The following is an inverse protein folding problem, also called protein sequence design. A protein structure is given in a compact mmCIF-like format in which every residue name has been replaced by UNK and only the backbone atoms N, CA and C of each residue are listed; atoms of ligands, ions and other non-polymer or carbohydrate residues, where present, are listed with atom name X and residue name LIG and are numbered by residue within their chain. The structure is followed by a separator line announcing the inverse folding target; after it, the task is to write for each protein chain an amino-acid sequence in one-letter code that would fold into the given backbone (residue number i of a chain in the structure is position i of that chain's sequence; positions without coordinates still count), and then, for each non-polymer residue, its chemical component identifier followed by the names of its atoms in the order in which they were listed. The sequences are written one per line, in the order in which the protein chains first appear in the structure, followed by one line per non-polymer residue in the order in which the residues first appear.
data_IF_546268625248
#
_entry.id   IF_546268625248
#
_cell.length_a   1.000
_cell.length_b   1.000
_cell.length_c   1.000
_cell.angle_alpha   90.00
_cell.angle_beta   90.00
_cell.angle_gamma   90.00
#
_symmetry.space_group_name_H-M   'P 1'
#
loop_
_entity.id
_entity.type
_entity.pdbx_description
1 polymer ?
#
# COMPACT_ATOMS: atom_id res chain seq x y z
N UNK A 1 -27.77 -13.05 26.46
CA UNK A 1 -27.94 -12.48 25.51
C UNK A 1 -27.81 -11.38 25.26
N UNK A 2 -27.61 -10.14 26.38
CA UNK A 2 -26.99 -8.71 26.55
C UNK A 2 -25.58 -8.92 26.13
N UNK A 3 -24.78 -9.65 26.81
CA UNK A 3 -23.45 -9.84 27.10
C UNK A 3 -22.47 -10.03 25.56
N UNK A 4 -23.20 -11.32 24.91
CA UNK A 4 -22.75 -12.25 24.02
C UNK A 4 -22.88 -10.98 22.79
N UNK A 5 -23.64 -10.06 22.37
CA UNK A 5 -23.64 -8.62 21.37
C UNK A 5 -22.76 -7.88 21.47
N UNK A 6 -22.55 -7.33 23.33
CA UNK A 6 -21.62 -6.42 23.31
C UNK A 6 -20.17 -7.12 23.44
N UNK A 7 -19.68 -8.29 23.09
CA UNK A 7 -18.30 -8.87 22.75
C UNK A 7 -18.46 -9.14 21.32
N UNK A 8 -19.47 -9.65 20.67
CA UNK A 8 -19.44 -9.42 19.59
C UNK A 8 -19.52 -8.00 18.69
N UNK A 9 -19.85 -6.83 19.31
CA UNK A 9 -19.68 -5.99 18.62
C UNK A 9 -18.04 -4.95 18.88
N UNK A 10 -17.68 -5.57 20.13
CA UNK A 10 -16.04 -5.18 20.58
C UNK A 10 -14.90 -5.78 19.33
N UNK A 11 -14.98 -7.15 19.61
CA UNK A 11 -14.23 -7.45 18.67
C UNK A 11 -14.32 -7.27 16.94
N UNK A 12 -15.69 -6.81 16.43
CA UNK A 12 -15.91 -6.02 15.10
C UNK A 12 -15.05 -5.28 15.19
N UNK A 13 -14.78 -4.25 15.95
CA UNK A 13 -14.14 -2.98 16.04
C UNK A 13 -13.31 -3.33 16.31
N UNK A 14 -12.55 -3.86 16.81
CA UNK A 14 -11.02 -3.96 17.18
C UNK A 14 -10.26 -4.98 15.47
N UNK A 15 -11.04 -5.44 14.80
CA UNK A 15 -10.58 -6.44 13.53
C UNK A 15 -10.47 -5.09 12.56
N UNK A 16 -11.75 -4.22 12.24
CA UNK A 16 -11.50 -3.00 11.57
C UNK A 16 -10.54 -2.35 11.97
N UNK A 17 -10.57 -1.90 13.16
CA UNK A 17 -9.60 -1.06 13.71
C UNK A 17 -7.59 -1.43 13.27
N UNK A 18 -7.52 -3.32 13.20
CA UNK A 18 -6.07 -3.67 12.98
C UNK A 18 -5.91 -3.79 11.25
N UNK A 19 -7.13 -4.15 10.67
CA UNK A 19 -6.88 -4.30 9.15
C UNK A 19 -6.75 -2.58 8.71
N UNK A 20 -7.22 -1.71 9.29
CA UNK A 20 -7.08 0.01 8.73
C UNK A 20 -5.78 -0.08 9.16
N UNK A 21 -5.20 -0.77 10.11
CA UNK A 21 -3.88 0.36 11.17
C UNK A 21 -3.01 -0.75 10.49
N UNK A 22 -2.83 -2.02 9.91
CA UNK A 22 -1.90 -2.69 9.22
C UNK A 22 -1.78 -2.40 7.60
N UNK A 23 -3.11 -1.54 6.97
CA UNK A 23 -3.13 -0.97 5.56
C UNK A 23 -2.69 0.17 5.79
N UNK A 24 -2.72 1.36 6.75
CA UNK A 24 -2.05 2.42 6.99
C UNK A 24 -0.48 2.01 6.80
N UNK A 25 -0.41 1.14 7.75
CA UNK A 25 0.90 0.89 7.86
C UNK A 25 2.01 -0.14 6.83
N UNK A 26 1.09 -0.86 6.04
CA UNK A 26 1.67 -0.91 4.84
C UNK A 26 2.10 0.07 3.59
N UNK A 27 0.82 0.62 3.71
CA UNK A 27 0.55 2.27 3.03
C UNK A 27 2.16 3.02 3.13
N UNK A 28 2.58 3.33 4.63
CA UNK A 28 3.26 4.53 5.20
C UNK A 28 4.30 3.56 4.85
N UNK A 29 4.92 2.18 5.37
CA UNK A 29 5.94 1.90 5.01
C UNK A 29 6.06 1.61 3.61
N UNK A 30 5.69 1.23 2.38
CA UNK A 30 5.35 1.40 1.42
C UNK A 30 5.98 2.97 0.64
N UNK A 31 5.12 4.32 0.96
CA UNK A 31 5.58 5.37 1.08
C UNK A 31 6.78 5.70 1.84
N UNK A 32 7.35 5.06 2.87
CA UNK A 32 8.77 5.44 3.33
C UNK A 32 9.47 4.57 2.70
N UNK A 33 9.54 3.40 2.26
CA UNK A 33 10.45 2.80 1.14
C UNK A 33 10.11 3.19 -0.69
N UNK A 34 8.84 4.34 -1.01
CA UNK A 34 8.98 4.70 -2.50
C UNK A 34 9.67 6.04 -2.14
N UNK A 35 9.90 6.82 -0.97
CA UNK A 35 10.40 7.66 -0.72
C UNK A 35 11.51 8.12 -0.78
N UNK A 36 12.00 6.67 0.19
CA UNK A 36 13.63 6.32 0.17
C UNK A 36 14.21 5.67 -1.63
N UNK A 37 13.73 4.75 -2.10
CA UNK A 37 13.94 4.16 -2.90
C UNK A 37 13.73 5.37 -4.46
N UNK A 38 12.68 6.11 -4.14
CA UNK A 38 12.31 7.02 -5.55
C UNK A 38 13.42 7.34 -6.44
N UNK A 39 14.80 7.56 -5.88
CA UNK A 39 15.61 7.79 -6.87
C UNK A 39 16.30 6.49 -7.43
N UNK A 40 16.16 4.94 -6.96
CA UNK A 40 16.22 4.07 -7.81
C UNK A 40 15.05 3.67 -8.34
N UNK A 41 13.98 3.82 -8.60
CA UNK A 41 13.07 3.53 -8.86
C UNK A 41 12.67 4.02 -10.30
N UNK A 42 13.51 5.79 -10.39
CA UNK A 42 13.72 6.47 -11.28
C UNK A 42 14.65 6.05 -12.47
N UNK A 43 16.02 5.63 -11.47
CA UNK A 43 17.10 5.22 -12.27
C UNK A 43 17.04 3.38 -12.96
N UNK A 44 15.84 2.89 -12.47
CA UNK A 44 15.66 1.71 -12.99
C UNK A 44 14.72 2.37 -14.35
N UNK A 45 13.64 2.68 -14.05
CA UNK A 45 12.56 3.52 -15.37
C UNK A 45 13.87 3.86 -16.15
N UNK A 46 14.73 4.58 -16.00
CA UNK A 46 15.44 5.24 -17.27
C UNK A 46 15.70 3.78 -18.24
N UNK A 47 16.43 2.75 -17.62
CA UNK A 47 17.54 2.06 -18.50
C UNK A 47 16.22 0.79 -19.74
N UNK A 48 17.47 1.21 -20.52
CA UNK A 48 16.64 0.12 -21.68
C UNK A 48 16.48 -1.27 -21.22
N UNK A 49 15.76 -1.69 -22.70
CA UNK A 49 14.81 -2.91 -21.86
C UNK A 49 16.09 -4.04 -21.69
N UNK A 50 17.16 -3.75 -22.74
CA UNK A 50 18.02 -4.63 -23.04
C UNK A 50 19.03 -4.49 -21.55
N UNK A 51 19.06 -3.58 -20.85
CA UNK A 51 20.34 -3.38 -19.95
C UNK A 51 19.45 -3.92 -18.58
N UNK A 52 18.05 -3.76 -18.34
CA UNK A 52 17.08 -4.45 -17.58
C UNK A 52 16.92 -6.08 -17.50
N UNK A 53 17.18 -6.65 -19.05
CA UNK A 53 17.40 -7.78 -19.12
C UNK A 53 18.39 -8.87 -18.46
N UNK A 54 19.66 -7.68 -18.58
CA UNK A 54 20.83 -8.05 -18.56
C UNK A 54 20.60 -8.16 -16.48
N UNK A 55 20.88 -7.08 -15.93
CA UNK A 55 20.12 -6.57 -14.30
C UNK A 55 19.44 -8.21 -14.28
N UNK A 56 18.57 -8.03 -14.42
CA UNK A 56 17.04 -9.22 -14.04
C UNK A 56 18.01 -10.75 -13.79
N UNK A 57 18.52 -11.08 -15.48
CA UNK A 57 19.44 -11.98 -15.12
C UNK A 57 20.63 -12.34 -14.29
N UNK A 58 21.25 -11.56 -14.40
CA UNK A 58 22.32 -11.87 -13.21
C UNK A 58 22.05 -11.33 -11.88
N UNK A 59 20.72 -10.74 -11.68
CA UNK A 59 19.96 -11.08 -10.03
C UNK A 59 19.17 -12.63 -9.88
N UNK A 60 18.74 -13.14 -11.19
CA UNK A 60 17.98 -14.65 -10.57
C UNK A 60 19.29 -15.70 -10.81
N UNK A 61 20.29 -15.61 -11.34
CA UNK A 61 21.33 -16.41 -11.20
C UNK A 61 22.23 -16.66 -10.49
N UNK A 62 22.78 -15.19 -9.53
CA UNK A 62 23.71 -15.13 -8.63
C UNK A 62 23.22 -15.09 -6.97
N UNK A 63 23.58 -15.12 -6.50
CA UNK A 63 23.54 -14.83 -5.03
C UNK A 63 23.08 -13.26 -4.83
N UNK A 64 22.76 -12.92 -3.74
CA UNK A 64 22.54 -11.68 -3.21
C UNK A 64 24.17 -10.91 -3.04
N UNK A 65 24.79 -11.61 -2.39
CA UNK A 65 26.30 -11.55 -2.17
C UNK A 65 26.99 -11.25 -3.49
N UNK A 66 26.84 -12.32 -4.48
CA UNK A 66 27.69 -11.74 -5.97
C UNK A 66 27.29 -10.96 -6.70
N UNK A 67 25.90 -10.81 -6.82
CA UNK A 67 24.78 -9.65 -7.26
C UNK A 67 25.57 -8.31 -6.73
N UNK A 68 25.83 -8.27 -5.54
CA UNK A 68 26.16 -6.50 -5.04
C UNK A 68 27.86 -6.52 -6.08
N UNK A 69 28.35 -7.64 -5.51
CA UNK A 69 29.97 -7.50 -6.28
C UNK A 69 29.99 -7.56 -7.69
N UNK A 70 29.01 -7.77 -8.25
CA UNK A 70 28.54 -7.72 -9.66
C UNK A 70 28.88 -6.06 -9.98
N UNK A 71 27.60 -5.60 -9.25
CA UNK A 71 26.84 -4.42 -9.58
C UNK A 71 28.14 -3.31 -8.99
N UNK A 72 29.07 -3.22 -8.09
CA UNK A 72 30.31 -2.61 -7.74
C UNK A 72 31.45 -2.69 -8.81
N UNK A 73 31.72 -3.60 -9.32
CA UNK A 73 32.65 -3.94 -9.89
C UNK A 73 32.62 -4.03 -11.41
N UNK A 74 31.67 -4.92 -12.16
CA UNK A 74 31.42 -5.58 -13.78
C UNK A 74 30.72 -4.48 -13.94
N UNK A 75 29.41 -4.29 -13.42
CA UNK A 75 28.47 -3.43 -14.16
C UNK A 75 28.59 -2.28 -14.93
N UNK A 76 28.48 -1.71 -16.02
CA UNK A 76 28.08 -0.33 -16.42
C UNK A 76 28.09 0.85 -15.71
N UNK A 77 27.15 0.33 -14.50
CA UNK A 77 27.14 1.70 -13.63
C UNK A 77 27.81 1.94 -12.36
N UNK A 78 28.68 1.29 -12.62
CA UNK A 78 29.46 0.71 -10.84
C UNK A 78 30.51 1.80 -10.20
N UNK A 79 30.20 3.27 -10.61
CA UNK A 79 30.74 4.63 -10.25
C UNK A 79 29.32 5.08 -10.13
N UNK A 80 28.47 4.52 -10.24
CA UNK A 80 26.87 5.68 -9.61
C UNK A 80 26.54 4.86 -8.67
N UNK A 81 26.64 3.60 -8.35
CA UNK A 81 26.30 2.28 -7.51
C UNK A 81 27.11 2.24 -6.04
N UNK A 82 26.71 2.61 -5.00
CA UNK A 82 27.35 2.49 -3.54
C UNK A 82 27.00 1.19 -2.91
N UNK A 83 27.77 0.88 -2.34
CA UNK A 83 27.46 -0.65 -1.30
C UNK A 83 25.96 -0.25 -0.74
N UNK A 84 25.83 0.84 -0.16
CA UNK A 84 24.36 1.28 0.55
C UNK A 84 23.10 1.29 -0.58
N UNK A 85 23.44 1.39 -1.55
CA UNK A 85 22.57 1.17 -2.82
C UNK A 85 22.23 -0.14 -3.30
N UNK A 86 22.72 -0.97 -2.76
CA UNK A 86 22.50 -2.48 -3.07
C UNK A 86 21.25 -3.12 -2.82
N UNK A 87 20.90 -2.90 -1.38
CA UNK A 87 19.49 -3.25 -1.19
C UNK A 87 18.31 -2.94 -1.83
N UNK A 88 18.49 -1.42 -2.23
CA UNK A 88 17.55 -0.67 -2.44
C UNK A 88 17.09 -1.17 -4.26
N UNK A 89 18.21 -1.37 -4.90
CA UNK A 89 18.27 -1.80 -6.29
C UNK A 89 17.56 -3.30 -6.24
N UNK A 90 17.93 -4.12 -5.50
CA UNK A 90 17.21 -5.39 -5.62
C UNK A 90 16.11 -4.66 -4.95
N UNK A 91 15.63 -4.44 -4.32
CA UNK A 91 14.01 -4.03 -3.45
C UNK A 91 13.36 -3.92 -4.99
N UNK A 92 14.53 -2.59 -5.68
CA UNK A 92 13.32 -2.06 -6.36
C UNK A 92 13.35 -3.34 -7.83
N UNK A 93 13.92 -4.00 -8.42
CA UNK A 93 14.02 -5.17 -9.25
C UNK A 93 12.91 -6.05 -8.62
N UNK A 94 12.92 -6.75 -7.47
CA UNK A 94 12.08 -7.22 -6.54
C UNK A 94 10.44 -7.34 -7.45
N UNK A 95 10.41 -5.87 -6.85
CA UNK A 95 9.37 -4.95 -6.87
C UNK A 95 8.44 -4.86 -8.43
N UNK A 96 9.49 -4.52 -9.19
CA UNK A 96 8.97 -4.56 -10.52
C UNK A 96 9.23 -6.24 -11.24
N UNK A 97 9.67 -7.41 -10.70
CA UNK A 97 9.29 -9.13 -11.18
C UNK A 97 8.09 -8.93 -10.79
N UNK A 98 7.98 -8.88 -9.35
CA UNK A 98 6.07 -8.97 -8.75
C UNK A 98 5.37 -8.43 -9.70
N UNK A 99 5.73 -7.04 -10.18
CA UNK A 99 4.78 -6.48 -11.12
C UNK A 99 4.61 -7.07 -12.26
N UNK A 100 5.63 -7.40 -12.87
CA UNK A 100 5.37 -8.22 -14.34
C UNK A 100 4.82 -9.34 -13.81
N UNK A 101 5.39 -10.25 -12.89
CA UNK A 101 4.51 -11.26 -12.49
C UNK A 101 3.11 -11.77 -12.74
N UNK A 102 2.83 -10.39 -12.09
CA UNK A 102 0.96 -10.38 -11.79
C UNK A 102 0.51 -10.03 -13.03
N UNK A 103 0.98 -8.94 -13.82
CA UNK A 103 0.57 -8.45 -15.36
C UNK A 103 0.84 -9.85 -16.50
N UNK A 104 1.89 -10.46 -16.48
CA UNK A 104 1.59 -12.40 -17.11
C UNK A 104 0.98 -13.08 -16.30
N UNK A 105 0.27 -13.00 -15.64
CA UNK A 105 -0.67 -14.59 -14.94
C UNK A 105 -1.83 -13.40 -15.22
N UNK A 106 -2.09 -12.26 -15.39
CA UNK A 106 -3.84 -11.73 -15.46
C UNK A 106 -3.87 -11.73 -16.90
N UNK A 107 -4.00 -12.74 -17.98
CA UNK A 107 -4.52 -12.41 -19.67
C UNK A 107 -5.89 -12.93 -19.18
N UNK A 108 -6.66 -12.85 -18.22
CA UNK A 108 -7.64 -12.57 -17.58
C UNK A 108 -8.52 -11.57 -18.16
N UNK A 109 -9.82 -11.69 -18.13
CA UNK A 109 -10.40 -10.05 -18.85
C UNK A 109 -10.34 -9.29 -17.70
N UNK A 110 -9.37 -8.55 -17.91
CA UNK A 110 -9.44 -7.05 -17.34
C UNK A 110 -11.05 -6.11 -16.42
N UNK A 111 -11.19 -6.39 -15.17
CA UNK A 111 -12.83 -5.64 -14.86
C UNK A 111 -12.16 -4.22 -14.66
N UNK A 112 -13.39 -4.08 -15.87
CA UNK A 112 -13.79 -2.36 -15.58
C UNK A 112 -14.44 -1.66 -15.03
N UNK A 113 -13.79 -0.56 -13.97
CA UNK A 113 -15.38 -0.01 -13.17
C UNK A 113 -15.04 1.24 -13.31
N UNK A 114 -15.76 2.33 -12.47
CA UNK A 114 -15.18 3.50 -12.81
C UNK A 114 -15.79 4.24 -10.82
N UNK A 115 -15.19 4.86 -11.18
CA UNK A 115 -15.05 5.89 -9.38
C UNK A 115 -15.15 7.46 -9.80
N UNK A 116 -16.40 7.84 -8.89
CA UNK A 116 -16.04 9.09 -9.20
C UNK A 116 -15.75 9.67 -7.88
N UNK A 117 -14.44 11.13 -8.40
CA UNK A 117 -14.12 11.79 -7.53
C UNK A 117 -14.39 13.20 -7.85
N UNK A 118 -14.55 13.77 -7.20
CA UNK A 118 -14.86 15.65 -7.03
C UNK A 118 -15.61 15.66 -8.52
N UNK A 119 -16.50 15.13 -8.87
CA UNK A 119 -17.93 15.03 -9.52
C UNK A 119 -17.28 14.07 -10.90
N UNK A 120 -16.12 14.05 -10.90
CA UNK A 120 -15.64 13.09 -12.12
C UNK A 120 -15.59 11.83 -12.36
N UNK A 121 -16.05 10.67 -12.90
CA UNK A 121 -15.85 10.15 -13.53
C UNK A 121 -14.44 9.44 -13.66
N UNK A 122 -13.90 8.36 -13.28
CA UNK A 122 -12.72 7.81 -13.92
C UNK A 122 -12.81 6.67 -14.07
N UNK A 123 -12.30 5.80 -14.95
CA UNK A 123 -11.90 4.58 -15.12
C UNK A 123 -10.92 3.96 -14.06
N UNK A 124 -11.12 2.98 -13.99
CA UNK A 124 -10.26 2.07 -13.26
C UNK A 124 -10.61 0.31 -13.56
N UNK A 125 -9.18 -0.57 -13.76
CA UNK A 125 -8.77 -0.99 -13.87
C UNK A 125 -8.47 -2.34 -13.32
N UNK A 126 -9.59 -3.50 -12.82
CA UNK A 126 -9.22 -3.74 -11.73
C UNK A 126 -8.45 -5.31 -11.82
N UNK A 127 -7.74 -6.02 -11.70
CA UNK A 127 -7.08 -7.28 -11.57
C UNK A 127 -7.59 -8.30 -10.71
N UNK A 128 -8.59 -8.21 -9.81
CA UNK A 128 -9.03 -8.92 -8.94
C UNK A 128 -10.44 -8.45 -8.38
N UNK A 129 -11.53 -9.16 -8.29
CA UNK A 129 -12.89 -8.93 -7.93
C UNK A 129 -12.89 -8.90 -6.57
N UNK A 130 -11.84 -7.74 -5.71
CA UNK A 130 -12.20 -7.05 -4.19
C UNK A 130 -11.91 -6.43 -3.94
N UNK A 131 -12.32 -5.96 -2.59
CA UNK A 131 -12.23 -4.75 -1.62
C UNK A 131 -10.99 -3.64 -1.98
N UNK A 132 -10.41 -4.76 -1.70
CA UNK A 132 -8.34 -4.42 -1.65
C UNK A 132 -8.38 -3.24 -3.04
N UNK A 133 -8.22 -4.55 -3.79
CA UNK A 133 -7.87 -4.54 -5.01
C UNK A 133 -8.62 -3.04 -5.66
N UNK A 134 -10.11 -2.81 -5.52
CA UNK A 134 -10.81 -1.71 -5.82
C UNK A 134 -10.22 -0.26 -5.00
N UNK A 135 -9.52 -0.49 -3.88
CA UNK A 135 -9.11 0.59 -2.99
C UNK A 135 -7.66 1.14 -3.63
N UNK A 136 -7.46 0.20 -3.99
CA UNK A 136 -5.79 0.25 -4.49
C UNK A 136 -5.99 1.08 -5.93
N UNK A 137 -6.48 0.56 -6.81
CA UNK A 137 -7.13 1.07 -8.09
C UNK A 137 -7.78 3.19 -8.19
N UNK A 138 -8.47 2.88 -6.62
CA UNK A 138 -8.88 4.19 -6.04
C UNK A 138 -7.83 5.05 -5.83
N UNK A 139 -6.64 4.78 -5.19
CA UNK A 139 -5.89 5.55 -4.37
C UNK A 139 -4.96 6.29 -5.60
N UNK A 140 -4.42 5.11 -6.76
CA UNK A 140 -3.71 5.36 -7.85
C UNK A 140 -4.77 6.27 -8.27
N UNK A 141 -5.82 6.67 -8.55
CA UNK A 141 -6.76 7.80 -9.19
C UNK A 141 -6.88 8.91 -8.72
N UNK A 142 -5.97 9.27 -7.21
CA UNK A 142 -6.66 10.38 -6.47
C UNK A 142 -5.05 11.54 -6.86
N UNK A 143 -5.06 12.47 -6.88
CA UNK A 143 -4.25 13.76 -7.55
C UNK A 143 -3.16 13.67 -5.86
N UNK A 144 -2.15 14.35 -6.14
CA UNK A 144 -1.62 15.12 -4.72
C UNK A 144 -2.62 16.00 -3.93
N UNK A 145 -2.99 17.14 -4.51
CA UNK A 145 -4.31 17.54 -4.15
C UNK A 145 -5.46 17.50 -2.79
N UNK A 146 -5.76 15.56 -3.16
CA UNK A 146 -6.23 14.78 -2.00
C UNK A 146 -5.65 14.08 -0.85
N UNK A 147 -4.64 14.23 -1.37
CA UNK A 147 -3.79 13.63 -0.02
C UNK A 147 -3.58 15.19 1.14
N UNK A 148 -3.36 16.01 0.20
CA UNK A 148 -3.10 17.22 1.28
C UNK A 148 -4.70 17.64 2.11
N UNK A 149 -5.16 17.55 1.61
CA UNK A 149 -6.97 17.57 1.60
C UNK A 149 -7.45 16.47 2.99
N UNK A 150 -6.87 15.51 2.49
CA UNK A 150 -6.78 14.36 3.75
C UNK A 150 -5.99 14.76 5.07
N UNK A 151 -4.86 14.93 4.79
CA UNK A 151 -3.62 15.50 5.92
C UNK A 151 -4.08 16.80 6.73
N UNK A 152 -4.70 17.56 5.93
CA UNK A 152 -5.07 18.82 6.44
C UNK A 152 -6.05 19.17 7.04
N UNK A 153 -7.58 18.52 6.98
CA UNK A 153 -8.87 18.21 7.23
C UNK A 153 -9.14 17.10 7.80
N UNK A 154 -8.35 16.20 8.29
CA UNK A 154 -8.06 15.19 8.91
C UNK A 154 -9.35 14.18 8.25
N UNK A 155 -9.42 14.08 6.95
CA UNK A 155 -10.51 13.01 6.43
C UNK A 155 -10.17 11.93 6.25
N UNK A 156 -11.26 10.38 6.21
CA UNK A 156 -10.62 10.05 5.90
C UNK A 156 -11.40 9.41 4.42
N UNK A 157 -11.05 8.60 3.41
CA UNK A 157 -11.39 8.08 1.99
C UNK A 157 -12.12 7.31 2.53
N UNK A 158 -13.80 7.36 2.07
CA UNK A 158 -14.53 6.18 1.95
C UNK A 158 -15.29 6.08 0.82
N UNK A 159 -15.18 4.55 0.38
CA UNK A 159 -16.41 4.27 -0.85
C UNK A 159 -17.44 4.16 -0.77
N UNK A 160 -18.14 4.31 -1.57
CA UNK A 160 -19.65 4.01 -1.73
C UNK A 160 -20.15 3.59 -2.62
N UNK A 161 -21.44 2.79 -3.42
CA UNK A 161 -22.03 3.08 -4.25
C UNK A 161 -23.12 4.06 -4.74
N UNK A 162 -23.47 4.00 -6.21
CA UNK A 162 -24.40 5.26 -6.33
C UNK A 162 -25.92 5.44 -5.58
N UNK A 163 -26.08 4.68 -4.47
CA UNK A 163 -27.26 5.06 -3.46
C UNK A 163 -26.60 5.38 -2.53
N UNK A 164 -25.31 5.80 -2.03
CA UNK A 164 -24.34 6.51 -0.89
C UNK A 164 -24.18 4.81 0.28
N UNK A 165 -24.45 3.62 -0.15
CA UNK A 165 -24.00 2.58 0.66
C UNK A 165 -23.13 2.30 0.39
N UNK A 166 -21.99 2.24 1.90
CA UNK A 166 -20.86 2.27 2.29
C UNK A 166 -20.28 0.56 1.55
N UNK A 167 -18.88 0.75 0.96
CA UNK A 167 -18.48 -0.41 0.53
C UNK A 167 -17.19 -0.81 1.55
N UNK A 168 -17.45 -1.80 2.07
CA UNK A 168 -16.52 -2.47 3.23
C UNK A 168 -16.04 -3.21 2.89
N UNK A 169 -16.55 -4.47 2.23
CA UNK A 169 -16.46 -5.80 2.16
C UNK A 169 -16.18 -6.03 0.24
N UNK A 170 -16.00 -7.74 -0.01
CA UNK A 170 -15.36 -7.88 -1.05
C UNK A 170 -17.22 -7.93 -1.45
N UNK A 171 -17.74 -8.85 -0.80
CA UNK A 171 -19.58 -9.05 -1.39
C UNK A 171 -20.04 -7.92 -1.85
N UNK A 172 -19.83 -6.45 -1.44
CA UNK A 172 -19.96 -5.06 -1.90
C UNK A 172 -19.64 -4.83 -2.80
N UNK A 173 -18.45 -5.08 -3.33
CA UNK A 173 -18.05 -5.16 -4.63
C UNK A 173 -18.71 -5.68 -5.66
N UNK A 174 -18.67 -7.48 -5.13
CA UNK A 174 -19.40 -8.14 -6.27
C UNK A 174 -20.82 -7.53 -6.52
N UNK A 175 -21.33 -7.46 -5.64
CA UNK A 175 -22.47 -7.00 -5.95
C UNK A 175 -22.87 -5.84 -6.85
N UNK A 176 -21.90 -4.70 -7.09
CA UNK A 176 -21.86 -3.42 -8.00
C UNK A 176 -21.55 -4.29 -9.25
N UNK A 177 -20.76 -5.04 -9.13
CA UNK A 177 -20.41 -5.73 -10.81
C UNK A 177 -21.44 -6.29 -11.07
N UNK A 178 -22.67 -6.79 -9.97
CA UNK A 178 -23.82 -7.12 -10.82
C UNK A 178 -24.90 -6.33 -11.78
N UNK A 179 -24.10 -5.08 -11.43
CA UNK A 179 -24.44 -3.78 -12.51
C UNK A 179 -23.63 -4.10 -14.26
N UNK A 180 -24.21 -3.27 -15.51
CA UNK A 180 -23.48 -3.18 -16.89
C UNK A 180 -22.51 -2.48 -16.48
N UNK A 181 -22.26 -1.83 -15.82
CA UNK A 181 -21.44 -0.45 -15.79
C UNK A 181 -21.08 0.27 -14.07
N UNK A 182 -20.58 -0.89 -13.21
CA UNK A 182 -19.90 -0.91 -11.74
C UNK A 182 -19.53 0.49 -11.56
N UNK A 183 -20.02 1.46 -10.67
CA UNK A 183 -20.02 2.59 -10.55
C UNK A 183 -19.93 2.89 -8.74
N UNK A 184 -18.32 3.25 -7.87
CA UNK A 184 -18.33 4.29 -7.07
C UNK A 184 -18.11 5.38 -6.96
N UNK A 185 -18.41 6.05 -6.00
CA UNK A 185 -18.05 7.25 -5.68
C UNK A 185 -17.27 7.51 -3.86
N UNK A 186 -16.19 8.27 -4.13
CA UNK A 186 -15.15 8.72 -2.77
C UNK A 186 -16.13 9.43 -2.32
N UNK A 187 -16.51 9.61 -0.72
CA UNK A 187 -17.03 10.44 0.20
C UNK A 187 -15.55 10.33 0.76
N UNK A 188 -15.07 12.03 1.44
CA UNK A 188 -14.92 12.18 2.42
C UNK A 188 -15.36 12.21 3.65
N UNK A 189 -14.88 11.32 4.59
CA UNK A 189 -15.81 11.68 6.36
C UNK A 189 -14.66 12.23 6.80
N UNK A 190 -15.03 13.00 7.61
CA UNK A 190 -14.27 13.89 9.32
C UNK A 190 -13.82 12.68 9.62
N UNK A 191 -12.63 12.47 10.08
CA UNK A 191 -12.20 11.68 11.52
C UNK A 191 -12.55 12.65 12.53
N UNK A 192 -13.98 11.81 12.95
CA UNK A 192 -14.54 12.46 13.89
C UNK A 192 -13.77 11.84 15.00
N UNK A 193 -12.80 12.09 15.76
CA UNK A 193 -12.47 11.50 16.76
C UNK A 193 -13.59 11.85 17.85
N UNK A 194 -14.17 11.03 18.25
CA UNK A 194 -14.45 11.45 19.66
C UNK A 194 -14.14 12.12 20.64
N UNK A 195 -13.63 13.14 20.96
CA UNK A 195 -12.76 14.09 21.50
C UNK A 195 -12.84 13.25 23.13
N UNK A 196 -11.79 12.48 23.06
CA UNK A 196 -11.95 12.15 24.98
C UNK A 196 -11.12 13.29 24.71
N UNK A 197 -11.03 14.18 25.22
CA UNK A 197 -10.01 15.66 25.44
C UNK A 197 -9.02 15.44 25.96
N UNK A 198 -7.75 14.48 25.88
CA UNK A 198 -6.73 14.28 26.37
C UNK A 198 -5.91 14.66 25.04
N UNK A 199 -4.74 15.68 26.02
CA UNK A 199 -3.81 16.49 24.91
C UNK A 199 -3.10 15.58 23.74
N UNK A 200 -3.58 16.20 22.38
CA UNK A 200 -2.39 15.45 21.71
C UNK A 200 -0.99 15.49 21.76
N UNK A 201 -0.12 15.06 21.69
CA UNK A 201 1.02 14.81 21.86
C UNK A 201 1.87 14.57 20.78
N UNK A 202 2.59 15.65 19.91
CA UNK A 202 3.32 15.29 19.25
C UNK A 202 4.24 14.68 19.24
N UNK A 203 4.25 13.30 18.94
CA UNK A 203 5.57 12.57 18.65
C UNK A 203 6.42 12.74 17.52
N UNK A 204 7.64 13.36 17.65
CA UNK A 204 8.61 14.19 16.94
C UNK A 204 9.06 13.39 16.54
N UNK A 205 9.35 11.65 17.19
CA UNK A 205 10.22 10.64 16.31
C UNK A 205 9.51 9.41 16.27
N UNK A 206 9.53 8.77 14.94
CA UNK A 206 8.97 8.00 14.34
C UNK A 206 9.47 6.46 14.85
N UNK A 207 10.43 6.37 15.65
CA UNK A 207 11.26 5.26 16.37
C UNK A 207 10.11 4.91 17.68
N UNK A 208 9.69 5.97 17.96
CA UNK A 208 8.75 5.66 19.32
C UNK A 208 7.61 5.32 19.11
N UNK A 209 7.20 5.33 17.79
CA UNK A 209 5.65 5.14 17.04
C UNK A 209 6.13 3.27 16.67
N UNK A 210 7.31 3.08 15.86
CA UNK A 210 7.27 1.52 15.88
C UNK A 210 7.71 1.33 16.96
N UNK A 211 8.75 1.05 18.19
CA UNK A 211 8.83 0.37 19.43
C UNK A 211 7.34 0.29 19.97
N UNK A 212 6.27 1.35 20.18
CA UNK A 212 5.23 1.54 20.60
C UNK A 212 3.70 -0.01 19.96
N UNK A 213 4.34 0.00 18.59
CA UNK A 213 3.82 -1.00 18.01
C UNK A 213 4.38 -2.36 17.84
N UNK A 214 5.33 -2.43 18.15
CA UNK A 214 6.70 -3.64 18.72
C UNK A 214 5.86 -4.21 20.07
N UNK A 215 5.70 -3.18 21.03
CA UNK A 215 5.48 -3.69 22.86
C UNK A 215 3.78 -3.99 22.23
N UNK A 216 3.10 -3.69 21.45
CA UNK A 216 1.70 -4.30 21.60
C UNK A 216 1.51 -5.45 21.15
N UNK A 217 2.69 -6.22 20.06
CA UNK A 217 2.82 -7.55 19.34
C UNK A 217 3.21 -8.07 20.77
N UNK A 218 3.58 -7.62 22.05
CA UNK A 218 4.45 -8.69 22.53
C UNK A 218 3.63 -9.67 23.54
N UNK A 219 1.99 -10.13 23.37
CA UNK A 219 1.18 -10.95 23.96
C UNK A 219 1.93 -12.27 23.58
N UNK A 220 2.94 -12.75 22.09
CA UNK A 220 3.33 -13.37 21.85
C UNK A 220 4.88 -13.53 21.73
N UNK A 221 5.54 -13.04 22.62
CA UNK A 221 6.81 -13.45 22.63
C UNK A 221 7.95 -13.63 21.65
N UNK A 222 8.52 -11.88 22.15
CA UNK A 222 9.77 -11.60 21.84
C UNK A 222 10.90 -12.14 23.01
N UNK A 223 11.73 -13.08 22.68
CA UNK A 223 12.68 -13.42 23.74
C UNK A 223 13.87 -12.36 23.40
N UNK A 224 14.51 -11.43 24.62
CA UNK A 224 15.79 -10.65 24.76
C UNK A 224 16.57 -10.47 23.44
N UNK A 225 16.41 -8.97 23.08
CA UNK A 225 17.68 -7.82 22.82
C UNK A 225 18.63 -8.11 23.63
N UNK A 226 19.43 -8.30 24.30
CA UNK A 226 20.85 -8.15 24.95
C UNK A 226 21.40 -6.82 24.50
N UNK A 227 21.07 -5.68 25.63
CA UNK A 227 22.32 -4.46 25.25
C UNK A 227 23.75 -4.60 25.16
#
# INVERSE_FOLDING_TARGET
NANEKDEQTREKGFNENYTYVMNIFFYLLHCIIYEKNKRWMEWWNEREQKDKTEIIQKFKTMSNEQFGVWLLNECKWKHTITKDDIAYISFSIDDYLEFIKINQENKEEELTAYVIIDERKKVIKMKELSFEELLFQTYHCLESKAFQKINNENLKLQLVDLRNNIIESDEDVMKEFESNEPTFKIIWTSFQQSIILGKTKTIKNALVILIAISEYEDNNKWKNLKN
#
